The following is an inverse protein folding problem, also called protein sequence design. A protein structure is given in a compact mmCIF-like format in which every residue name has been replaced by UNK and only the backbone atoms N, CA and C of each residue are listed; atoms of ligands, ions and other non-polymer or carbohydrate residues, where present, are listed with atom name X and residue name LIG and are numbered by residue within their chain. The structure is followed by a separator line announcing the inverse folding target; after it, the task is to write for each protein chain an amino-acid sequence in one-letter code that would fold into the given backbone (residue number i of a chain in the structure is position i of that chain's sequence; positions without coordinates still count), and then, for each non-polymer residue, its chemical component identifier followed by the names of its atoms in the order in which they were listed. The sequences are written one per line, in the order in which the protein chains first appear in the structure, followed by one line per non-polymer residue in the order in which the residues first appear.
data_IF_064763617583
#
_entry.id   IF_064763617583
#
_cell.length_a   1.000
_cell.length_b   1.000
_cell.length_c   1.000
_cell.angle_alpha   90.00
_cell.angle_beta   90.00
_cell.angle_gamma   90.00
#
_symmetry.space_group_name_H-M   'P 1'
#
loop_
_entity.id
_entity.type
_entity.pdbx_description
1 polymer ?
#
# COMPACT_ATOMS: atom_id res chain seq x y z
N UNK A 1 9.98 3.01 15.09
CA UNK A 1 9.35 2.05 15.65
C UNK A 1 7.94 1.20 14.98
N UNK A 2 8.43 0.32 14.09
CA UNK A 2 6.87 -0.31 13.67
C UNK A 2 5.75 0.05 13.49
N UNK A 3 5.30 0.03 14.80
CA UNK A 3 4.12 -0.03 15.41
C UNK A 3 3.26 1.47 15.49
N UNK A 4 4.48 2.41 15.06
CA UNK A 4 2.99 3.97 14.75
C UNK A 4 2.40 4.24 13.72
N UNK A 5 2.98 3.13 12.65
CA UNK A 5 2.44 3.42 11.23
C UNK A 5 1.65 3.12 11.11
N UNK A 6 0.82 1.91 11.45
CA UNK A 6 -0.20 0.79 11.60
C UNK A 6 -1.93 1.60 12.46
N UNK A 7 -0.79 1.85 13.87
CA UNK A 7 -1.83 3.15 14.81
C UNK A 7 -2.21 4.08 13.61
N UNK A 8 -1.52 5.14 13.05
CA UNK A 8 -2.01 6.28 11.89
C UNK A 8 -2.65 5.78 11.05
N UNK A 9 -3.04 4.25 10.55
CA UNK A 9 -3.91 4.16 9.47
C UNK A 9 -5.34 3.82 10.57
N UNK A 10 -5.25 3.59 11.55
CA UNK A 10 -6.56 3.44 12.62
C UNK A 10 -7.11 4.28 12.65
N UNK A 11 -6.29 5.26 13.04
CA UNK A 11 -6.63 7.16 13.35
C UNK A 11 -6.85 8.10 12.27
N UNK A 12 -7.60 7.42 11.40
CA UNK A 12 -8.06 8.20 9.99
C UNK A 12 -7.71 9.31 9.68
N UNK A 13 -6.27 9.12 9.76
CA UNK A 13 -5.32 10.30 8.91
C UNK A 13 -4.40 9.81 8.22
N UNK A 14 -4.90 9.09 6.73
CA UNK A 14 -4.06 8.55 5.73
C UNK A 14 -2.67 8.93 4.98
N UNK A 15 -2.88 10.49 5.16
CA UNK A 15 -1.63 11.19 4.70
C UNK A 15 -0.84 11.21 5.44
N UNK A 16 -0.89 11.44 6.40
CA UNK A 16 0.42 11.52 7.88
C UNK A 16 0.90 9.93 7.56
N UNK A 17 0.57 9.17 7.22
CA UNK A 17 0.61 7.48 7.23
C UNK A 17 1.72 7.45 6.52
N UNK A 18 1.33 8.01 4.82
CA UNK A 18 1.86 8.32 3.59
C UNK A 18 3.49 8.78 4.06
N UNK A 19 3.30 9.84 4.34
CA UNK A 19 4.24 10.67 5.07
C UNK A 19 5.26 10.44 5.42
N UNK A 20 5.02 9.70 6.84
CA UNK A 20 5.54 8.89 7.77
C UNK A 20 6.13 7.44 6.88
N UNK A 21 5.68 6.77 6.56
CA UNK A 21 6.29 5.49 5.65
C UNK A 21 7.02 5.94 4.88
N UNK A 22 6.99 7.11 3.87
CA UNK A 22 7.95 7.18 2.80
C UNK A 22 8.93 7.94 3.09
N UNK A 23 9.04 8.60 4.06
CA UNK A 23 10.58 8.98 5.25
C UNK A 23 11.44 7.63 5.79
N UNK A 24 10.67 7.03 6.31
CA UNK A 24 11.01 6.02 7.34
C UNK A 24 11.36 4.77 5.77
N UNK A 25 10.94 4.68 4.76
CA UNK A 25 11.65 3.66 4.02
C UNK A 25 13.17 4.28 3.03
N UNK A 26 13.18 5.99 3.36
CA UNK A 26 14.09 6.52 2.22
C UNK A 26 15.07 6.57 3.27
N UNK A 27 15.05 6.55 4.94
CA UNK A 27 15.63 6.18 5.44
C UNK A 27 16.78 5.50 5.88
N UNK A 28 15.53 4.23 6.37
CA UNK A 28 16.07 2.95 6.89
C UNK A 28 16.82 2.28 5.89
N UNK A 29 17.89 1.31 6.48
CA UNK A 29 18.56 0.37 5.82
C UNK A 29 18.03 -0.98 6.28
N UNK A 30 16.41 -0.93 5.97
CA UNK A 30 15.44 -2.32 6.12
C UNK A 30 16.55 -3.51 5.71
N UNK A 31 15.91 -4.95 6.38
CA UNK A 31 16.14 -6.15 5.45
C UNK A 31 15.05 -6.51 4.50
N UNK A 32 14.92 -6.96 3.70
CA UNK A 32 14.59 -6.83 2.45
C UNK A 32 12.94 -7.34 2.70
N UNK A 33 12.54 -8.06 3.37
CA UNK A 33 11.18 -8.68 4.34
C UNK A 33 10.56 -7.55 4.86
N UNK A 34 11.50 -6.48 5.71
CA UNK A 34 10.66 -5.47 6.53
C UNK A 34 10.33 -4.47 5.40
N UNK A 35 11.14 -4.14 4.50
CA UNK A 35 11.07 -3.12 3.32
C UNK A 35 9.71 -3.50 2.67
N UNK A 36 9.71 -4.92 2.29
CA UNK A 36 8.34 -5.42 1.72
C UNK A 36 7.27 -5.17 2.68
N UNK A 37 7.08 -5.25 3.92
CA UNK A 37 5.73 -4.80 4.93
C UNK A 37 6.09 -3.48 4.75
N UNK A 38 6.84 -2.46 5.31
CA UNK A 38 6.17 -1.13 4.75
C UNK A 38 5.68 -0.62 3.90
N UNK A 39 6.10 -1.00 2.43
CA UNK A 39 6.04 -1.20 0.95
C UNK A 39 4.37 -1.39 0.88
N UNK A 40 3.95 -2.69 1.52
CA UNK A 40 2.58 -2.95 1.42
C UNK A 40 1.70 -1.84 2.49
N UNK A 41 1.97 -1.96 3.17
CA UNK A 41 1.31 -0.24 4.44
C UNK A 41 1.21 0.45 3.80
N UNK A 42 2.19 0.99 3.38
CA UNK A 42 1.93 2.52 2.21
C UNK A 42 1.18 2.25 1.22
N UNK A 43 1.26 1.25 0.17
CA UNK A 43 0.22 0.66 -0.52
C UNK A 43 -1.01 0.44 -0.13
N UNK A 44 -1.41 -0.07 1.49
CA UNK A 44 -2.83 0.32 2.05
C UNK A 44 -3.21 2.03 2.10
N UNK A 45 -2.60 2.74 3.17
CA UNK A 45 -2.52 4.03 3.63
C UNK A 45 -2.77 4.78 2.25
N UNK A 46 -2.19 5.00 1.07
CA UNK A 46 -2.55 5.39 -0.18
C UNK A 46 -3.87 5.09 -1.15
N UNK A 47 -4.22 3.49 -0.66
CA UNK A 47 -5.94 3.36 -1.08
C UNK A 47 -6.73 3.91 -0.28
N UNK A 48 -6.43 3.98 0.79
CA UNK A 48 -7.40 4.81 1.90
C UNK A 48 -7.26 6.54 1.78
N UNK A 49 -6.34 7.08 1.39
CA UNK A 49 -6.16 8.13 0.63
C UNK A 49 -7.05 8.59 -0.41
N UNK A 50 -7.34 7.93 -1.18
CA UNK A 50 -7.78 8.09 -2.32
C UNK A 50 -7.32 7.89 -3.68
N UNK A 51 -5.81 7.57 -3.25
CA UNK A 51 -4.95 7.59 -4.87
C UNK A 51 -4.85 5.93 -5.20
N UNK A 52 -5.58 5.50 -5.53
CA UNK A 52 -5.89 3.74 -6.21
C UNK A 52 -4.68 3.74 -6.96
N UNK A 53 -4.15 4.48 -8.18
CA UNK A 53 -3.56 4.05 -9.14
C UNK A 53 -1.72 3.63 -8.52
N UNK A 54 -1.35 4.79 -7.42
CA UNK A 54 -0.26 4.77 -6.48
C UNK A 54 -0.31 3.69 -5.61
N UNK A 55 -1.15 3.59 -4.98
CA UNK A 55 -1.63 2.11 -4.17
C UNK A 55 -1.23 1.00 -4.78
N UNK A 56 -2.02 0.85 -6.44
CA UNK A 56 -1.92 -0.12 -7.00
C UNK A 56 0.05 -0.75 -7.60
N UNK A 57 0.53 0.42 -7.87
CA UNK A 57 2.05 0.49 -8.32
C UNK A 57 2.68 0.40 -7.08
N UNK A 58 2.50 0.70 -6.14
CA UNK A 58 3.23 0.62 -4.60
C UNK A 58 2.99 -0.97 -4.27
N UNK A 59 1.87 -1.78 -4.39
CA UNK A 59 1.09 -2.63 -3.93
C UNK A 59 2.30 -3.49 -5.02
N UNK A 60 2.20 -3.80 -6.26
CA UNK A 60 2.95 -4.81 -6.89
C UNK A 60 4.29 -4.82 -6.53
N UNK A 61 4.87 -3.20 -6.37
CA UNK A 61 6.54 -3.47 -5.47
C UNK A 61 6.71 -4.20 -4.44
N UNK A 62 5.78 -4.06 -3.44
CA UNK A 62 5.49 -4.84 -2.27
C UNK A 62 5.30 -6.36 -2.70
N UNK A 63 4.83 -6.62 -3.22
CA UNK A 63 4.45 -8.28 -3.47
C UNK A 63 5.92 -8.94 -4.64
N UNK A 64 6.60 -7.86 -5.77
CA UNK A 64 7.47 -8.61 -5.79
C UNK A 64 8.81 -8.63 -4.58
N UNK A 65 9.13 -7.96 -3.70
CA UNK A 65 9.38 -8.15 -2.93
C UNK A 65 9.52 -9.23 -1.77
N UNK A 66 8.18 -9.40 -1.67
CA UNK A 66 7.60 -10.26 -0.67
C UNK A 66 7.86 -11.67 -1.22
N UNK A 67 7.33 -11.72 -2.76
CA UNK A 67 7.30 -13.22 -3.63
C UNK A 67 9.08 -13.68 -3.43
N UNK A 68 9.76 -12.96 -3.55
CA UNK A 68 11.42 -13.58 -3.69
C UNK A 68 11.90 -13.93 -2.23
N UNK A 69 10.90 -13.89 -1.01
CA UNK A 69 11.15 -14.18 0.05
C UNK A 69 10.04 -15.06 1.06
N UNK A 70 9.29 -15.83 0.06
CA UNK A 70 7.82 -16.72 0.27
C UNK A 70 7.19 -15.88 1.98
N UNK A 71 7.09 -15.12 2.04
CA UNK A 71 6.35 -13.93 3.15
C UNK A 71 5.21 -14.22 3.28
N UNK A 72 4.62 -14.84 4.43
CA UNK A 72 2.72 -15.03 4.55
C UNK A 72 2.55 -13.17 4.92
N UNK A 73 3.13 -12.58 5.73
CA UNK A 73 2.46 -11.79 6.68
C UNK A 73 2.37 -10.51 5.42
N UNK A 74 3.46 -10.32 4.70
CA UNK A 74 3.12 -9.23 3.79
C UNK A 74 2.13 -9.53 2.18
N UNK A 75 2.09 -11.01 1.98
CA UNK A 75 0.70 -11.42 1.35
C UNK A 75 -0.61 -11.74 2.03
N UNK A 76 -0.30 -11.69 3.50
CA UNK A 76 -1.64 -10.89 4.02
C UNK A 76 -2.34 -9.70 3.90
N UNK A 77 -1.21 -8.76 3.98
CA UNK A 77 -1.84 -7.44 4.15
C UNK A 77 -1.88 -6.93 2.57
N UNK A 78 -1.32 -7.10 1.74
CA UNK A 78 -1.68 -7.17 0.19
C UNK A 78 -3.00 -7.66 -0.64
N UNK A 79 -3.25 -8.73 0.20
CA UNK A 79 -4.46 -9.01 0.07
C UNK A 79 -6.14 -8.27 0.34
N UNK A 80 -5.05 -6.95 1.37
CA UNK A 80 -6.42 -6.28 2.15
C UNK A 80 -6.51 -5.52 1.13
N UNK A 81 -5.08 -4.94 0.91
CA UNK A 81 -4.63 -3.58 -0.29
C UNK A 81 -5.67 -3.99 -1.68
N UNK A 82 -5.84 -5.52 -1.87
CA UNK A 82 -6.54 -5.83 -2.92
C UNK A 82 -7.98 -5.32 -2.52
N UNK A 83 -8.46 -5.81 -1.84
CA UNK A 83 -9.81 -6.27 -1.77
C UNK A 83 -10.00 -4.61 -1.67
N UNK A 84 -9.79 -3.24 -1.24
CA UNK A 84 -9.68 -1.95 -1.14
C UNK A 84 -9.68 -1.32 -2.32
N UNK A 85 -9.03 -2.07 -3.27
CA UNK A 85 -8.63 -1.43 -4.16
C UNK A 85 -10.25 -1.83 -5.68
N UNK A 86 -9.84 -3.31 -5.11
CA UNK A 86 -11.76 -3.88 -6.16
C UNK A 86 -12.69 -2.98 -5.55
N UNK A 87 -12.94 -2.15 -4.63
CA UNK A 87 -14.12 -1.23 -4.51
C UNK A 87 -13.64 -0.19 -4.95
N UNK A 88 -12.68 0.48 -5.49
CA UNK A 88 -12.36 1.57 -6.87
C UNK A 88 -12.76 1.27 -7.88
N UNK A 89 -12.17 -0.16 -8.23
CA UNK A 89 -12.58 -0.35 -9.49
C UNK A 89 -14.06 -0.96 -9.94
N UNK A 90 -14.60 -1.16 -8.77
CA UNK A 90 -16.30 -1.75 -8.52
C UNK A 90 -16.83 -0.03 -8.91
N UNK A 91 -16.56 0.89 -8.56
CA UNK A 91 -16.70 2.00 -8.18
C UNK A 91 -16.39 3.06 -9.55
N UNK A 92 -15.28 2.56 -10.29
CA UNK A 92 -15.22 3.21 -11.18
C UNK A 92 -16.72 3.84 -12.00
N UNK A 93 -16.59 5.28 -12.28
CA UNK A 93 -17.96 5.05 -13.26
C UNK A 93 -17.64 4.72 -14.45
N UNK A 94 -18.60 3.38 -15.19
CA UNK A 94 -18.78 3.74 -17.00
C UNK A 94 -18.91 4.74 -17.16
N UNK A 95 -17.60 5.42 -17.50
CA UNK A 95 -17.34 6.73 -17.85
C UNK A 95 -16.60 7.08 -18.83
N UNK A 96 -16.96 6.91 -19.83
CA UNK A 96 -16.29 7.43 -21.49
C UNK A 96 -14.66 7.17 -21.15
N UNK A 97 -14.70 5.93 -22.00
CA UNK A 97 -13.76 5.76 -23.07
C UNK A 97 -14.17 6.05 -24.77
N UNK A 98 -13.41 7.30 -24.71
CA UNK A 98 -14.22 8.55 -25.78
C UNK A 98 -12.85 7.74 -26.82
N UNK A 99 -13.26 7.52 -27.61
CA UNK A 99 -12.47 6.52 -28.81
C UNK A 99 -12.05 8.07 -29.47
N UNK A 100 -10.84 7.82 -29.63
CA UNK A 100 -10.51 8.84 -31.14
C UNK A 100 -11.38 8.30 -32.83
#
# INVERSE_FOLDING_TARGET
MAQSAVCHHEAGQPERAIVLLRQHLTRGNFAPRDRAFFIAHLAGALAAAGEPDEAATTGLAALGLAAALYFGQALGELRRTVAALRRYARRAPSGNCGRP
#
